data_IF_504600365783
#
_entry.id   IF_504600365783
#
_cell.length_a   1.000
_cell.length_b   1.000
_cell.length_c   1.000
_cell.angle_alpha   90.00
_cell.angle_beta   90.00
_cell.angle_gamma   90.00
#
_symmetry.space_group_name_H-M   'P 1'
#
loop_
_entity.id
_entity.type
_entity.pdbx_description
1 polymer ?
#
# COMPACT_ATOMS: atom_id res chain seq x y z
N UNK A 1 11.74 -37.07 44.27
CA UNK A 1 11.62 -35.89 45.15
C UNK A 1 12.60 -34.41 44.95
N UNK A 2 11.69 -33.78 45.48
CA UNK A 2 11.60 -31.92 45.03
C UNK A 2 11.16 -31.26 43.99
N UNK A 3 10.62 -31.09 43.47
CA UNK A 3 9.83 -29.96 42.39
C UNK A 3 10.21 -28.45 43.32
N UNK A 4 10.94 -27.88 42.73
CA UNK A 4 11.57 -26.71 42.69
C UNK A 4 10.65 -25.66 41.24
N UNK A 5 9.33 -24.70 42.10
CA UNK A 5 8.93 -24.36 41.79
C UNK A 5 9.38 -22.82 41.21
N UNK A 6 9.65 -22.37 40.23
CA UNK A 6 10.50 -20.64 39.67
C UNK A 6 9.10 -19.69 39.98
N UNK A 7 9.18 -18.87 40.62
CA UNK A 7 8.43 -17.95 40.76
C UNK A 7 8.77 -16.53 39.69
N UNK A 8 7.52 -16.35 39.17
CA UNK A 8 7.52 -15.01 38.18
C UNK A 8 8.53 -13.62 38.76
N UNK A 9 9.14 -12.68 38.53
CA UNK A 9 9.03 -11.16 39.40
C UNK A 9 8.27 -10.01 38.67
N UNK A 10 7.29 -9.86 39.35
CA UNK A 10 7.23 -8.18 39.67
C UNK A 10 7.29 -7.17 38.55
N UNK A 11 7.42 -7.54 37.10
CA UNK A 11 7.76 -6.31 36.11
C UNK A 11 6.57 -6.44 35.46
N UNK A 12 5.50 -7.25 35.55
CA UNK A 12 3.94 -6.99 35.00
C UNK A 12 3.09 -6.01 35.59
N UNK A 13 3.41 -5.43 37.09
CA UNK A 13 2.64 -4.29 37.50
C UNK A 13 3.00 -2.94 37.34
N UNK A 14 4.43 -2.16 37.25
CA UNK A 14 5.00 -1.58 37.22
C UNK A 14 4.31 -0.35 35.54
N UNK A 15 4.45 -1.45 34.33
CA UNK A 15 3.85 -1.43 32.77
C UNK A 15 2.38 -0.45 33.04
N UNK A 16 1.56 -1.19 34.02
CA UNK A 16 0.16 -1.35 34.24
C UNK A 16 -0.06 0.17 34.96
N UNK A 17 0.62 0.65 35.80
CA UNK A 17 0.83 2.14 36.09
C UNK A 17 1.06 3.19 35.26
N UNK A 18 1.98 2.93 34.64
CA UNK A 18 2.25 3.84 33.70
C UNK A 18 1.22 4.09 32.41
N UNK A 19 0.85 3.60 31.78
CA UNK A 19 -0.06 3.22 31.19
C UNK A 19 -1.71 4.12 31.61
N UNK A 20 -2.10 4.03 32.81
CA UNK A 20 -3.00 4.34 33.37
C UNK A 20 -2.90 5.82 33.41
N UNK A 21 -1.51 6.00 33.80
CA UNK A 21 -1.26 7.98 34.47
C UNK A 21 -1.00 8.55 32.76
N UNK A 22 -0.63 7.82 31.77
CA UNK A 22 -0.62 8.25 30.29
C UNK A 22 -1.88 8.69 29.68
N UNK A 23 -2.99 7.77 29.94
CA UNK A 23 -4.15 7.84 29.56
C UNK A 23 -4.83 9.00 30.45
N UNK A 24 -4.77 8.93 31.39
CA UNK A 24 -5.59 10.05 32.55
C UNK A 24 -4.83 11.47 32.23
N UNK A 25 -3.63 11.42 31.46
CA UNK A 25 -3.04 12.91 30.96
C UNK A 25 -3.70 13.18 29.48
N UNK A 26 -3.86 12.46 28.71
CA UNK A 26 -4.55 12.22 27.40
C UNK A 26 -5.82 12.81 27.64
N UNK A 27 -6.42 12.03 28.55
CA UNK A 27 -8.36 12.76 28.67
C UNK A 27 -8.58 13.92 29.21
N UNK A 28 -7.37 14.28 30.55
CA UNK A 28 -7.23 15.53 30.71
C UNK A 28 -6.64 16.64 29.80
N UNK A 29 -6.08 16.28 28.91
CA UNK A 29 -5.62 17.32 27.87
C UNK A 29 -6.93 17.27 26.42
N UNK A 30 -7.51 15.64 26.60
CA UNK A 30 -8.55 16.02 25.63
C UNK A 30 -9.92 17.30 25.87
N UNK A 31 -9.74 17.24 27.35
CA UNK A 31 -11.24 18.13 27.72
C UNK A 31 -11.15 19.08 27.96
N UNK A 32 -9.69 19.59 28.10
CA UNK A 32 -9.04 21.25 27.76
C UNK A 32 -9.32 21.89 26.55
N UNK A 33 -9.36 20.60 25.45
CA UNK A 33 -9.04 21.26 24.01
C UNK A 33 -10.62 21.68 23.82
N UNK A 34 -11.49 20.55 24.17
CA UNK A 34 -13.13 21.17 23.94
C UNK A 34 -13.56 22.60 24.32
N UNK A 35 -12.82 23.19 25.67
CA UNK A 35 -13.22 24.23 26.33
C UNK A 35 -12.92 25.24 24.90
N UNK A 36 -12.32 25.29 24.10
CA UNK A 36 -11.46 26.50 23.58
C UNK A 36 -12.19 26.19 21.87
N UNK A 37 -13.34 25.41 21.63
CA UNK A 37 -14.11 25.18 19.95
C UNK A 37 -15.25 25.68 20.28
N UNK A 38 -16.20 26.74 21.35
CA UNK A 38 -17.14 27.15 21.77
C UNK A 38 -16.92 28.47 21.78
N UNK A 39 -16.33 29.58 20.61
CA UNK A 39 -16.41 30.75 19.92
C UNK A 39 -16.36 31.39 18.71
N UNK A 40 -17.42 31.24 17.62
CA UNK A 40 -17.47 32.04 16.52
C UNK A 40 -18.18 31.47 15.57
N UNK A 41 -19.79 31.33 16.49
CA UNK A 41 -20.58 31.84 15.18
C UNK A 41 -21.84 32.98 15.42
N UNK A 42 -20.92 34.22 15.20
CA UNK A 42 -22.41 35.30 15.55
C UNK A 42 -21.95 35.62 13.70
N UNK A 43 -23.31 35.36 13.79
CA UNK A 43 -23.82 35.79 12.21
C UNK A 43 -23.87 37.74 12.30
N UNK A 44 -22.99 38.04 10.87
CA UNK A 44 -22.90 39.23 11.13
C UNK A 44 -23.86 39.91 10.14
N UNK A 45 -25.79 39.43 10.43
CA UNK A 45 -26.66 40.75 9.98
C UNK A 45 -27.34 41.35 10.65
N UNK A 46 -26.84 42.89 10.98
CA UNK A 46 -27.30 44.01 10.90
C UNK A 46 -26.74 45.19 10.88
N UNK A 47 -26.36 45.91 9.42
CA UNK A 47 -26.00 46.89 8.60
C UNK A 47 -27.03 47.58 7.59
N UNK A 48 -27.77 48.53 7.47
CA UNK A 48 -28.23 48.93 6.53
C UNK A 48 -27.41 49.78 5.31
N UNK A 49 -27.08 48.95 4.22
CA UNK A 49 -27.09 50.02 3.22
C UNK A 49 -26.24 49.77 2.16
N UNK A 50 -25.92 48.84 1.70
CA UNK A 50 -25.28 48.75 0.33
C UNK A 50 -25.92 47.87 -0.54
N UNK A 51 -26.87 48.54 -2.05
CA UNK A 51 -26.68 47.45 -2.78
C UNK A 51 -25.77 46.83 -3.66
N UNK A 52 -24.93 46.29 -3.52
CA UNK A 52 -24.09 45.23 -4.19
C UNK A 52 -24.51 44.21 -4.54
N UNK A 53 -24.81 43.41 -5.67
CA UNK A 53 -25.02 42.77 -6.04
C UNK A 53 -23.75 41.96 -5.86
N UNK A 54 -23.80 40.59 -4.85
CA UNK A 54 -22.71 39.72 -4.53
C UNK A 54 -22.92 39.02 -5.70
N UNK A 55 -21.51 38.65 -6.38
CA UNK A 55 -21.58 37.13 -7.27
C UNK A 55 -21.95 35.84 -6.75
N UNK A 56 -22.83 35.21 -6.75
CA UNK A 56 -23.05 34.11 -7.01
C UNK A 56 -21.80 33.30 -6.85
N UNK A 57 -21.51 32.71 -6.01
CA UNK A 57 -20.35 31.87 -5.41
C UNK A 57 -21.46 30.77 -6.33
N UNK A 58 -20.81 30.16 -7.46
CA UNK A 58 -21.11 28.75 -7.76
C UNK A 58 -20.41 27.82 -6.80
N UNK A 59 -21.41 27.38 -5.86
CA UNK A 59 -21.27 26.16 -4.93
C UNK A 59 -21.20 25.17 -5.98
N UNK A 60 -19.90 24.69 -6.40
CA UNK A 60 -19.58 23.34 -6.74
C UNK A 60 -20.09 22.50 -6.15
N UNK A 61 -21.29 21.34 -6.08
CA UNK A 61 -21.41 20.62 -4.80
C UNK A 61 -19.85 19.74 -5.04
N UNK A 62 -18.97 20.24 -3.89
CA UNK A 62 -17.83 19.11 -3.45
C UNK A 62 -18.37 17.75 -3.74
N UNK A 63 -17.98 16.82 -4.55
CA UNK A 63 -17.88 15.65 -4.70
C UNK A 63 -17.94 14.76 -3.11
N UNK A 64 -18.58 13.75 -3.15
CA UNK A 64 -18.49 13.11 -1.83
C UNK A 64 -16.94 12.75 -1.69
N UNK A 65 -16.43 12.39 -0.61
CA UNK A 65 -15.02 11.34 -0.85
C UNK A 65 -15.40 9.72 -0.21
N UNK A 66 -14.62 9.13 -0.90
CA UNK A 66 -14.90 8.07 -0.56
C UNK A 66 -13.18 6.88 -0.43
N UNK A 67 -13.10 6.56 0.97
CA UNK A 67 -12.23 5.34 0.81
C UNK A 67 -12.02 4.06 1.13
N UNK A 68 -12.05 3.21 0.49
CA UNK A 68 -12.33 1.97 0.48
C UNK A 68 -10.86 1.47 0.94
N UNK A 69 -10.83 0.55 1.81
CA UNK A 69 -10.20 -0.47 2.43
C UNK A 69 -10.60 -1.71 1.87
N UNK A 70 -9.30 -2.21 0.97
CA UNK A 70 -9.57 -3.68 -0.05
C UNK A 70 -8.81 -4.33 1.45
N UNK A 71 -8.91 -5.18 2.01
CA UNK A 71 -8.26 -5.47 2.63
C UNK A 71 -8.43 -7.69 2.90
N UNK A 72 -7.80 -7.97 1.93
CA UNK A 72 -8.09 -9.30 1.34
C UNK A 72 -6.63 -10.18 2.63
N UNK A 73 -7.70 -10.41 3.54
CA UNK A 73 -6.65 -11.31 4.23
C UNK A 73 -6.85 -13.06 4.62
N UNK A 74 -7.71 -13.93 3.77
CA UNK A 74 -7.69 -15.31 3.51
C UNK A 74 -6.55 -15.64 3.69
N UNK A 75 -5.37 -15.17 4.71
CA UNK A 75 -4.22 -16.14 4.13
C UNK A 75 -3.44 -15.85 5.56
N UNK A 76 -1.92 -16.02 5.84
CA UNK A 76 -1.26 -15.59 6.97
C UNK A 76 -1.18 -14.46 7.90
N UNK A 77 -1.47 -13.20 6.96
CA UNK A 77 -2.08 -11.78 7.39
C UNK A 77 -2.95 -11.75 8.19
N UNK A 78 -4.03 -12.12 8.15
CA UNK A 78 -5.13 -12.35 9.14
C UNK A 78 -5.21 -11.48 9.85
N UNK A 79 -4.22 -11.75 11.01
CA UNK A 79 -4.19 -11.10 12.31
C UNK A 79 -4.02 -10.04 11.97
N UNK A 80 -2.77 -9.60 11.30
CA UNK A 80 -2.11 -8.06 11.08
C UNK A 80 -3.07 -7.02 10.56
N UNK A 81 -4.04 -7.94 9.23
CA UNK A 81 -4.96 -7.02 8.73
C UNK A 81 -6.35 -7.00 9.66
N UNK A 82 -6.73 -7.50 10.44
CA UNK A 82 -7.77 -7.61 11.34
C UNK A 82 -7.39 -6.55 12.37
N UNK A 83 -5.97 -6.70 12.64
CA UNK A 83 -5.52 -5.15 13.74
C UNK A 83 -5.30 -3.77 12.67
N UNK A 84 -5.28 -3.81 11.10
CA UNK A 84 -5.22 -2.42 10.52
C UNK A 84 -6.40 -1.94 10.65
N UNK A 85 -7.49 -3.06 10.87
CA UNK A 85 -8.99 -2.48 10.58
C UNK A 85 -9.14 -1.97 12.00
N UNK A 86 -9.29 -2.51 13.13
CA UNK A 86 -9.25 -2.03 14.59
C UNK A 86 -8.78 -1.32 14.75
N UNK A 87 -7.21 -0.35 14.23
CA UNK A 87 -6.60 0.80 14.26
C UNK A 87 -7.51 1.70 13.41
N UNK A 88 -8.21 1.62 12.63
CA UNK A 88 -8.90 2.17 11.31
C UNK A 88 -10.20 2.75 12.23
N UNK A 89 -10.38 1.80 12.94
CA UNK A 89 -11.61 2.19 14.08
C UNK A 89 -11.46 3.14 14.69
N UNK A 90 -10.21 3.06 15.61
CA UNK A 90 -9.83 3.93 16.84
C UNK A 90 -9.31 5.59 16.13
N UNK A 91 -9.35 5.73 14.75
CA UNK A 91 -8.55 7.00 13.77
C UNK A 91 -10.15 7.85 13.88
N UNK A 92 -10.12 9.12 12.89
CA UNK A 92 -11.40 9.42 12.49
C UNK A 92 -12.19 8.65 11.67
N UNK A 93 -13.46 8.66 11.91
CA UNK A 93 -14.32 8.14 11.01
C UNK A 93 -15.55 9.03 10.78
N UNK A 94 -16.44 9.29 9.63
CA UNK A 94 -17.89 9.48 9.48
C UNK A 94 -18.59 9.98 10.25
N UNK A 95 -19.46 10.75 10.73
CA UNK A 95 -20.60 10.48 11.39
C UNK A 95 -21.38 9.43 10.48
N UNK A 96 -22.54 9.17 11.12
CA UNK A 96 -23.39 8.27 10.81
C UNK A 96 -24.60 8.91 9.25
N UNK A 97 -25.04 8.47 8.40
CA UNK A 97 -25.75 9.43 7.49
C UNK A 97 -24.74 10.45 7.31
N UNK A 98 -23.52 10.73 6.82
CA UNK A 98 -22.78 11.92 6.38
C UNK A 98 -22.77 11.43 4.75
N UNK A 99 -23.31 12.62 3.80
CA UNK A 99 -23.13 12.37 2.41
C UNK A 99 -22.03 12.87 1.91
N UNK A 100 -21.41 13.49 2.71
CA UNK A 100 -19.83 14.28 1.75
C UNK A 100 -18.38 13.21 1.98
N UNK A 101 -18.72 12.10 3.68
CA UNK A 101 -17.39 11.24 3.57
C UNK A 101 -18.01 9.94 3.85
N UNK A 102 -17.15 8.72 3.09
CA UNK A 102 -17.58 7.59 3.53
C UNK A 102 -15.89 6.99 3.74
N UNK A 103 -15.91 6.04 4.59
CA UNK A 103 -15.29 4.64 4.51
C UNK A 103 -15.88 3.29 4.59
N UNK A 104 -15.09 2.54 3.81
CA UNK A 104 -15.52 1.28 3.18
C UNK A 104 -14.56 0.41 3.83
N UNK A 105 -14.97 -0.99 4.14
CA UNK A 105 -13.95 -1.82 4.32
C UNK A 105 -14.48 -2.72 4.01
N UNK A 106 -13.85 -3.64 2.75
CA UNK A 106 -13.96 -5.17 1.89
C UNK A 106 -12.88 -5.70 3.11
N UNK A 107 -13.32 -6.92 3.53
CA UNK A 107 -13.11 -8.00 4.13
C UNK A 107 -13.11 -9.34 4.47
N UNK A 108 -12.32 -10.14 4.03
CA UNK A 108 -12.39 -11.78 3.95
C UNK A 108 -11.22 -11.60 5.22
N UNK A 109 -11.17 -12.88 6.14
CA UNK A 109 -11.09 -13.26 7.11
C UNK A 109 -10.58 -14.97 7.24
N UNK A 110 -10.25 -15.21 7.93
CA UNK A 110 -9.54 -16.75 8.15
C UNK A 110 -10.60 -17.28 9.27
N UNK A 111 -11.13 -18.23 9.39
CA UNK A 111 -12.16 -18.44 10.36
C UNK A 111 -11.04 -19.00 12.01
N UNK A 112 -12.48 -18.91 13.25
CA UNK A 112 -11.29 -18.85 14.61
C UNK A 112 -10.51 -20.17 14.22
N UNK A 113 -10.98 -21.61 13.41
CA UNK A 113 -9.93 -22.38 13.42
C UNK A 113 -8.32 -22.39 12.78
N UNK A 114 -8.41 -20.83 11.78
CA UNK A 114 -7.08 -20.97 11.13
C UNK A 114 -7.09 -21.63 10.09
N UNK A 115 -7.88 -22.64 10.02
CA UNK A 115 -7.74 -23.54 8.19
C UNK A 115 -8.39 -22.94 6.99
N UNK A 116 -7.16 -22.62 6.57
CA UNK A 116 -7.79 -22.59 4.80
C UNK A 116 -8.65 -23.41 4.53
N UNK A 117 -9.35 -24.78 5.02
CA UNK A 117 -10.38 -25.51 4.54
C UNK A 117 -11.74 -25.18 5.00
N UNK A 118 -11.80 -24.43 6.00
CA UNK A 118 -12.55 -23.75 6.70
C UNK A 118 -13.25 -22.05 6.08
N UNK A 119 -13.52 -22.00 4.48
CA UNK A 119 -13.72 -21.23 3.67
C UNK A 119 -14.64 -20.49 4.85
N UNK A 120 -14.57 -19.05 4.46
CA UNK A 120 -15.32 -17.58 5.08
C UNK A 120 -16.00 -17.06 4.05
N UNK A 121 -17.28 -16.22 4.14
CA UNK A 121 -17.73 -15.66 3.37
C UNK A 121 -16.70 -13.69 3.55
N UNK A 122 -16.98 -13.18 2.45
CA UNK A 122 -16.71 -11.74 2.55
C UNK A 122 -17.62 -10.42 2.70
N UNK A 123 -16.98 -9.42 3.41
CA UNK A 123 -17.84 -8.56 4.02
C UNK A 123 -17.53 -7.20 3.24
N UNK A 124 -18.39 -6.56 2.51
CA UNK A 124 -18.31 -4.64 2.09
C UNK A 124 -18.75 -4.20 3.75
N UNK A 125 -17.98 -3.44 4.68
CA UNK A 125 -18.87 -2.47 5.84
C UNK A 125 -18.63 -1.47 5.80
N UNK A 126 -19.26 -0.43 6.23
CA UNK A 126 -19.25 0.79 6.37
C UNK A 126 -19.01 1.23 7.59
N UNK A 127 -17.94 1.76 8.08
CA UNK A 127 -17.15 2.25 8.99
C UNK A 127 -17.94 3.69 9.04
N UNK A 128 -18.56 4.44 10.66
CA UNK A 128 -19.04 5.59 11.04
C UNK A 128 -19.27 5.87 12.58
N UNK A 129 -19.28 6.54 13.08
CA UNK A 129 -19.34 7.14 14.66
C UNK A 129 -20.55 7.83 14.77
N UNK A 130 -22.01 7.29 15.85
CA UNK A 130 -22.55 7.88 16.25
C UNK A 130 -22.37 9.72 16.46
N UNK A 131 -23.29 10.32 17.19
CA UNK A 131 -23.59 11.44 17.98
C UNK A 131 -22.42 11.20 19.26
N UNK A 132 -21.97 10.21 19.71
CA UNK A 132 -21.74 9.81 21.30
C UNK A 132 -20.38 9.42 20.63
N UNK A 133 -20.07 9.54 19.47
CA UNK A 133 -18.37 8.49 19.37
C UNK A 133 -18.88 7.17 19.24
N UNK A 134 -19.38 6.44 19.41
CA UNK A 134 -19.61 4.91 19.43
C UNK A 134 -19.37 4.18 17.74
N UNK A 135 -18.65 3.54 17.46
CA UNK A 135 -18.20 3.22 16.15
C UNK A 135 -19.27 2.56 15.65
N UNK A 136 -19.94 2.51 14.90
CA UNK A 136 -20.73 1.52 13.96
C UNK A 136 -19.88 0.70 13.19
N UNK A 137 -20.42 -0.35 13.06
CA UNK A 137 -20.23 -1.43 11.43
C UNK A 137 -21.31 -1.64 10.62
N UNK A 138 -21.46 -0.84 9.74
CA UNK A 138 -22.92 -1.34 8.70
C UNK A 138 -22.29 -2.75 7.95
N UNK A 139 -22.46 -3.34 7.90
CA UNK A 139 -22.47 -4.61 6.60
C UNK A 139 -23.20 -4.27 5.66
N UNK A 140 -22.95 -3.90 4.49
CA UNK A 140 -24.02 -3.53 2.87
C UNK A 140 -23.88 -4.33 2.46
N UNK A 141 -23.04 -5.04 2.33
CA UNK A 141 -23.05 -6.54 1.32
C UNK A 141 -21.95 -7.54 1.77
N UNK A 142 -22.49 -9.01 1.43
CA UNK A 142 -21.77 -10.35 1.91
C UNK A 142 -21.72 -11.08 0.42
N UNK A 143 -20.20 -11.52 0.13
CA UNK A 143 -20.21 -12.57 -0.73
C UNK A 143 -19.59 -13.71 -0.35
N UNK A 144 -20.63 -14.54 -0.80
CA UNK A 144 -20.06 -15.89 -0.62
C UNK A 144 -18.71 -16.82 -0.35
N UNK A 145 -18.20 -17.76 0.81
CA UNK A 145 -16.97 -18.35 1.09
C UNK A 145 -16.61 -19.04 -0.23
N UNK A 146 -17.06 -19.17 -1.53
CA UNK A 146 -16.35 -19.94 -2.60
C UNK A 146 -15.97 -18.74 -3.54
N UNK A 147 -16.18 -17.42 -3.52
CA UNK A 147 -15.51 -16.18 -4.02
C UNK A 147 -14.14 -15.79 -3.70
N UNK A 148 -13.16 -15.68 -4.39
CA UNK A 148 -11.56 -15.51 -3.97
C UNK A 148 -11.78 -14.23 -3.70
N UNK A 149 -11.14 -13.51 -2.93
CA UNK A 149 -10.75 -11.82 -2.32
C UNK A 149 -10.55 -11.25 -3.56
N UNK A 150 -9.31 -12.03 -3.83
CA UNK A 150 -8.04 -11.83 -4.66
C UNK A 150 -8.54 -11.96 -6.54
N UNK A 151 -9.02 -12.18 -6.59
CA UNK A 151 -9.73 -12.68 -8.12
C UNK A 151 -10.28 -11.49 -8.91
N UNK A 152 -10.30 -11.27 -9.94
CA UNK A 152 -10.56 -9.73 -10.39
C UNK A 152 -11.90 -9.53 -10.82
N UNK A 153 -13.11 -10.74 -10.66
CA UNK A 153 -14.82 -11.03 -10.96
C UNK A 153 -15.03 -10.67 -9.61
N UNK A 154 -14.45 -11.04 -8.30
CA UNK A 154 -15.01 -10.00 -6.85
C UNK A 154 -14.37 -9.12 -6.68
N UNK A 155 -12.93 -8.59 -6.68
CA UNK A 155 -12.82 -6.84 -7.11
C UNK A 155 -13.31 -6.03 -7.44
N UNK A 156 -13.77 -6.52 -9.01
CA UNK A 156 -14.69 -5.84 -10.09
C UNK A 156 -16.44 -5.53 -9.10
N UNK A 157 -16.99 -6.99 -8.74
CA UNK A 157 -18.05 -6.76 -7.93
C UNK A 157 -18.15 -5.40 -6.86
N UNK A 158 -17.07 -6.05 -5.84
CA UNK A 158 -16.68 -5.07 -5.00
C UNK A 158 -16.82 -3.66 -5.21
N UNK A 159 -15.72 -3.19 -6.27
CA UNK A 159 -15.68 -2.14 -6.48
C UNK A 159 -16.85 -1.33 -7.45
N UNK A 160 -17.36 -2.16 -8.13
CA UNK A 160 -18.71 -1.98 -8.73
C UNK A 160 -20.04 -1.74 -7.70
N UNK A 161 -20.05 -2.11 -7.00
CA UNK A 161 -20.83 -1.96 -5.38
C UNK A 161 -21.06 -0.76 -4.80
N UNK A 162 -19.30 -0.43 -4.78
CA UNK A 162 -18.78 0.79 -3.81
C UNK A 162 -19.27 1.83 -4.88
N UNK A 163 -18.99 1.98 -6.34
CA UNK A 163 -19.47 2.95 -7.22
C UNK A 163 -20.98 3.03 -7.78
N UNK A 164 -21.56 2.02 -7.37
CA UNK A 164 -22.83 2.17 -7.00
C UNK A 164 -23.75 2.97 -6.39
N UNK A 165 -23.37 2.65 -4.75
CA UNK A 165 -23.57 3.24 -3.85
C UNK A 165 -22.95 4.75 -3.49
N UNK A 166 -22.25 5.18 -4.22
CA UNK A 166 -21.49 6.80 -3.77
C UNK A 166 -20.93 6.81 -5.56
N UNK A 167 -22.65 7.27 -6.49
CA UNK A 167 -21.87 7.73 -7.63
C UNK A 167 -21.25 8.79 -7.92
N UNK A 168 -20.45 8.87 -8.80
CA UNK A 168 -18.95 10.45 -9.03
C UNK A 168 -18.53 11.25 -7.89
N UNK A 169 -18.39 9.73 -7.02
CA UNK A 169 -17.35 10.23 -6.04
C UNK A 169 -15.95 10.64 -6.32
N UNK A 170 -15.29 11.12 -5.04
CA UNK A 170 -13.68 11.19 -5.27
C UNK A 170 -13.60 9.72 -4.68
N UNK A 171 -12.73 8.86 -5.05
CA UNK A 171 -12.53 7.64 -4.39
C UNK A 171 -10.88 7.58 -4.10
N UNK A 172 -10.52 7.23 -3.16
CA UNK A 172 -9.05 6.68 -2.61
C UNK A 172 -9.47 5.24 -2.34
N UNK A 173 -8.47 4.15 -2.48
CA UNK A 173 -8.28 3.16 -1.79
C UNK A 173 -6.99 3.07 -1.21
N UNK A 174 -6.99 1.74 -0.04
CA UNK A 174 -5.67 1.01 0.41
C UNK A 174 -6.19 -0.38 0.31
N UNK A 175 -5.12 -0.57 -0.75
CA UNK A 175 -5.15 -2.34 -0.99
C UNK A 175 -3.87 -2.70 -0.07
N UNK A 176 -4.50 -3.56 1.01
CA UNK A 176 -3.96 -4.52 1.38
C UNK A 176 -3.87 -6.20 1.60
N UNK A 177 -2.84 -6.44 1.40
CA UNK A 177 -2.41 -7.41 0.97
C UNK A 177 -1.25 -8.23 1.28
N UNK A 178 -0.80 -9.63 1.06
CA UNK A 178 0.51 -9.81 0.26
C UNK A 178 0.62 -9.34 -1.06
N UNK A 179 1.86 -8.98 -1.35
CA UNK A 179 2.64 -8.28 -2.77
C UNK A 179 3.74 -9.26 -3.53
N UNK A 180 3.37 -9.52 -4.95
CA UNK A 180 4.87 -9.82 -5.48
C UNK A 180 5.68 -9.17 -6.61
N UNK A 181 5.14 -7.82 -6.39
CA UNK A 181 5.11 -7.14 -7.49
C UNK A 181 4.76 -7.63 -9.12
N UNK A 182 5.49 -7.20 -10.28
CA UNK A 182 5.68 -7.50 -11.32
C UNK A 182 5.79 -9.16 -12.17
N UNK A 183 5.93 -9.67 -10.82
CA UNK A 183 6.39 -11.14 -11.01
C UNK A 183 4.72 -11.89 -11.68
N UNK A 184 5.18 -12.97 -12.19
CA UNK A 184 3.82 -13.41 -12.92
C UNK A 184 3.42 -14.59 -11.72
N UNK A 185 2.10 -14.89 -11.73
CA UNK A 185 1.23 -15.68 -10.81
C UNK A 185 1.89 -16.94 -10.85
N UNK A 186 2.44 -17.43 -9.02
CA UNK A 186 2.56 -18.90 -9.49
C UNK A 186 4.08 -18.85 -9.10
N UNK A 187 4.96 -17.90 -9.11
CA UNK A 187 6.18 -17.62 -9.70
C UNK A 187 7.26 -18.41 -8.46
N UNK A 188 6.59 -18.02 -7.07
CA UNK A 188 7.45 -18.36 -5.89
C UNK A 188 6.15 -19.47 -5.22
N UNK A 189 5.25 -20.10 -5.77
CA UNK A 189 4.80 -21.29 -5.33
C UNK A 189 5.41 -22.35 -5.40
N UNK A 190 5.59 -23.70 -5.15
CA UNK A 190 6.28 -25.22 -5.15
C UNK A 190 4.95 -25.38 -6.48
N UNK A 191 4.98 -25.41 -7.70
CA UNK A 191 4.65 -26.88 -7.89
C UNK A 191 3.11 -26.49 -9.19
N UNK A 192 3.09 -25.28 -9.33
CA UNK A 192 1.93 -25.12 -10.54
C UNK A 192 1.68 -23.69 -10.69
N UNK A 193 1.94 -23.57 -11.80
CA UNK A 193 2.42 -22.01 -12.48
C UNK A 193 0.93 -22.20 -13.09
N UNK A 194 0.21 -21.58 -13.17
CA UNK A 194 -1.54 -21.33 -13.53
C UNK A 194 -0.75 -21.21 -15.07
N UNK A 195 -2.07 -21.03 -16.12
CA UNK A 195 -2.24 -21.41 -17.21
C UNK A 195 -1.13 -20.53 -18.22
N UNK A 196 -1.10 -19.44 -17.63
CA UNK A 196 -0.36 -17.63 -18.64
C UNK A 196 1.60 -18.30 -18.86
N UNK A 197 1.90 -18.45 -17.54
CA UNK A 197 2.88 -18.94 -17.22
C UNK A 197 3.53 -20.54 -17.27
N UNK A 198 3.09 -21.19 -18.22
CA UNK A 198 3.07 -22.67 -18.42
C UNK A 198 5.14 -22.43 -19.27
N UNK A 199 5.80 -22.83 -18.43
CA UNK A 199 7.13 -22.69 -19.11
C UNK A 199 8.61 -22.43 -17.24
N UNK A 200 7.39 -21.43 -16.98
CA UNK A 200 8.38 -20.59 -15.70
C UNK A 200 9.07 -21.79 -15.11
N UNK A 201 10.25 -21.79 -14.54
CA UNK A 201 10.72 -22.57 -13.33
C UNK A 201 10.81 -21.47 -12.06
N UNK A 202 9.59 -22.02 -11.20
CA UNK A 202 9.55 -21.46 -10.20
C UNK A 202 11.27 -21.24 -9.05
N UNK A 203 11.18 -20.18 -9.05
CA UNK A 203 12.95 -20.42 -7.55
C UNK A 203 12.01 -21.09 -6.30
N UNK A 204 12.63 -21.58 -5.80
CA UNK A 204 12.22 -22.22 -4.64
C UNK A 204 12.16 -21.06 -3.26
N UNK A 205 10.49 -21.44 -3.04
CA UNK A 205 10.33 -19.91 -2.07
C UNK A 205 10.64 -19.95 -0.93
N UNK A 206 12.05 -19.23 -0.73
CA UNK A 206 12.42 -18.91 0.74
C UNK A 206 11.04 -18.07 1.50
N UNK A 207 10.05 -18.51 2.18
CA UNK A 207 9.57 -17.24 3.36
C UNK A 207 10.21 -16.67 4.39
N UNK A 208 10.56 -15.63 3.85
CA UNK A 208 11.36 -14.41 4.81
C UNK A 208 10.71 -14.53 6.48
N UNK A 209 9.78 -14.74 6.42
CA UNK A 209 9.45 -14.89 7.48
C UNK A 209 9.44 -15.98 8.49
N UNK A 210 10.36 -17.08 7.83
CA UNK A 210 10.74 -18.45 8.54
C UNK A 210 11.42 -18.46 9.56
N UNK A 211 12.46 -16.92 10.01
CA UNK A 211 13.55 -16.94 11.08
C UNK A 211 12.59 -15.79 11.99
N UNK A 212 11.93 -16.63 12.96
CA UNK A 212 11.45 -16.28 14.17
C UNK A 212 12.27 -15.12 14.96
N UNK A 213 13.61 -14.80 14.35
CA UNK A 213 13.88 -13.66 15.03
C UNK A 213 14.14 -12.42 14.53
N UNK A 214 13.44 -12.43 12.82
CA UNK A 214 13.17 -10.80 12.10
C UNK A 214 11.57 -10.43 12.46
N UNK A 215 11.43 -9.41 12.73
CA UNK A 215 9.83 -8.86 11.81
C UNK A 215 9.37 -9.59 10.93
N UNK A 216 8.00 -9.87 10.91
CA UNK A 216 7.53 -10.21 10.17
C UNK A 216 7.21 -9.04 9.29
N UNK A 217 7.21 -9.56 7.86
CA UNK A 217 6.53 -8.69 6.59
C UNK A 217 5.61 -9.34 5.41
N UNK A 218 4.83 -8.86 4.84
CA UNK A 218 3.22 -8.72 4.24
C UNK A 218 3.79 -9.53 3.20
N UNK A 219 4.93 -10.56 2.79
CA UNK A 219 5.31 -11.05 1.60
C UNK A 219 5.15 -12.33 0.71
N UNK A 220 4.30 -11.50 0.06
CA UNK A 220 3.88 -12.90 -1.34
C UNK A 220 2.68 -13.50 -1.15
N UNK A 221 1.54 -12.37 -2.15
CA UNK A 221 0.17 -12.41 -1.80
C UNK A 221 -0.20 -14.18 -2.55
N UNK A 222 -1.37 -14.59 -1.16
CA UNK A 222 -1.58 -15.77 -1.61
C UNK A 222 -3.11 -15.77 -0.49
N UNK A 223 -4.01 -15.30 -1.41
CA UNK A 223 -5.20 -16.15 -1.11
C UNK A 223 -5.36 -17.46 -0.62
N UNK A 224 -4.45 -18.31 0.27
CA UNK A 224 -4.42 -20.05 0.23
C UNK A 224 -5.71 -20.95 0.05
N UNK A 225 -6.11 -20.87 -0.92
CA UNK A 225 -7.15 -22.09 -1.43
C UNK A 225 -6.49 -23.24 -0.27
N UNK A 226 -5.65 -23.11 -0.36
CA UNK A 226 -5.03 -24.84 0.51
C UNK A 226 -3.97 -24.43 1.06
N UNK A 227 -3.32 -25.32 1.93
CA UNK A 227 -1.78 -25.44 2.22
C UNK A 227 -0.69 -25.45 1.03
N UNK A 228 -1.46 -25.79 -0.27
CA UNK A 228 -0.47 -25.77 -1.39
C UNK A 228 -1.32 -25.35 -2.47
N UNK A 229 -2.23 -24.49 -3.04
CA UNK A 229 -2.81 -23.88 -3.94
C UNK A 229 -2.94 -22.54 -3.15
N UNK A 230 -2.42 -21.62 -4.16
CA UNK A 230 -2.54 -20.11 -3.72
C UNK A 230 -3.37 -19.32 -5.12
N UNK A 231 -4.46 -18.85 -4.89
CA UNK A 231 -4.76 -17.52 -5.80
C UNK A 231 -3.88 -16.22 -6.03
N UNK A 232 -3.52 -15.94 -7.22
CA UNK A 232 -3.03 -14.55 -7.25
C UNK A 232 -3.41 -14.12 -7.97
N UNK A 233 -3.12 -13.16 -8.33
CA UNK A 233 -3.45 -11.83 -9.45
C UNK A 233 -2.25 -11.60 -10.23
N UNK A 234 -1.98 -11.29 -11.56
CA UNK A 234 -1.06 -10.24 -12.08
C UNK A 234 -1.60 -9.39 -11.65
N UNK A 235 -0.83 -7.89 -11.92
CA UNK A 235 -0.55 -6.55 -12.31
C UNK A 235 -1.40 -5.92 -13.19
N UNK A 236 -1.25 -6.92 -14.14
CA UNK A 236 -2.40 -6.54 -15.75
C UNK A 236 -3.59 -6.60 -15.27
N UNK A 237 -3.94 -7.80 -14.52
CA UNK A 237 -5.20 -8.31 -14.13
C UNK A 237 -5.39 -7.15 -13.05
N UNK A 238 -5.19 -7.23 -12.01
CA UNK A 238 -4.97 -6.23 -10.75
C UNK A 238 -5.51 -4.97 -11.33
N UNK A 239 -4.97 -4.35 -12.50
CA UNK A 239 -5.51 -3.27 -13.28
C UNK A 239 -7.06 -3.11 -14.12
N UNK A 240 -7.05 -4.18 -14.66
CA UNK A 240 -8.23 -4.38 -15.61
C UNK A 240 -9.59 -4.53 -14.43
N UNK A 241 -9.23 -4.96 -13.09
CA UNK A 241 -10.39 -5.58 -12.53
C UNK A 241 -10.95 -4.06 -11.33
N UNK A 242 -9.91 -2.78 -11.54
CA UNK A 242 -10.49 -1.67 -11.10
C UNK A 242 -11.68 -1.28 -12.14
N UNK A 243 -12.80 -0.79 -12.11
CA UNK A 243 -13.91 -0.51 -13.02
C UNK A 243 -13.97 1.27 -12.54
N UNK A 244 -13.31 1.85 -11.95
CA UNK A 244 -13.16 3.66 -11.96
C UNK A 244 -11.78 3.69 -11.61
N UNK A 245 -11.65 5.26 -11.84
CA UNK A 245 -10.68 5.98 -12.03
C UNK A 245 -10.32 6.45 -9.76
N UNK A 246 -9.08 5.92 -9.95
CA UNK A 246 -8.70 6.55 -7.89
C UNK A 246 -8.54 8.20 -8.27
N UNK A 247 -8.58 8.91 -7.15
CA UNK A 247 -7.66 10.10 -6.75
C UNK A 247 -6.33 9.72 -6.51
N UNK A 248 -6.00 8.09 -4.91
CA UNK A 248 -5.14 8.04 -5.08
C UNK A 248 -5.57 6.23 -5.03
N UNK A 249 -4.12 5.39 -4.87
CA UNK A 249 -4.26 4.35 -4.65
C UNK A 249 -2.65 4.07 -3.48
N UNK A 250 -3.03 3.05 -2.26
CA UNK A 250 -1.94 2.91 -1.43
C UNK A 250 -1.98 1.42 -1.28
N UNK A 251 -0.39 1.05 -1.80
CA UNK A 251 -0.51 -0.25 -1.75
C UNK A 251 0.56 -1.05 -0.63
N UNK A 252 -0.55 -1.12 0.31
CA UNK A 252 0.29 -1.75 1.59
C UNK A 252 0.60 -3.31 1.42
N UNK A 253 1.25 -3.71 0.15
CA UNK A 253 1.94 -4.95 0.28
C UNK A 253 3.65 -4.76 0.00
N UNK A 254 4.26 -5.77 0.13
CA UNK A 254 5.57 -6.07 -0.17
C UNK A 254 5.95 -5.81 -1.85
N UNK A 255 6.63 -5.39 -2.15
CA UNK A 255 7.29 -5.53 -3.47
C UNK A 255 6.72 -4.80 -4.35
N UNK A 256 5.89 -3.84 -4.39
CA UNK A 256 5.28 -3.33 -5.08
C UNK A 256 5.20 -1.55 -5.55
N UNK A 257 6.64 -1.62 -5.35
CA UNK A 257 6.81 0.02 -5.48
C UNK A 257 8.05 -0.26 -6.57
N UNK A 258 7.78 -1.03 -7.60
CA UNK A 258 7.59 -0.86 -9.08
C UNK A 258 7.32 -0.32 -10.30
N UNK A 259 8.36 0.21 -10.90
CA UNK A 259 7.93 0.97 -12.18
C UNK A 259 6.92 -0.01 -13.05
N UNK A 260 7.03 -0.87 -13.06
CA UNK A 260 5.66 -2.34 -13.38
C UNK A 260 4.38 -1.79 -13.09
N UNK A 261 4.48 -1.89 -11.53
CA UNK A 261 3.63 -1.90 -10.68
C UNK A 261 2.97 -0.07 -11.22
N UNK A 262 3.71 0.50 -11.43
CA UNK A 262 2.97 2.23 -11.44
C UNK A 262 2.63 2.03 -12.57
N UNK A 263 3.12 1.64 -13.91
CA UNK A 263 2.44 1.77 -15.07
C UNK A 263 1.65 0.95 -15.79
N UNK A 264 1.19 -0.16 -14.71
CA UNK A 264 -0.21 -0.96 -15.17
C UNK A 264 -1.22 -0.10 -14.74
N UNK A 265 -0.92 0.78 -13.63
CA UNK A 265 -1.99 1.16 -13.21
C UNK A 265 -2.03 2.83 -13.08
N UNK A 266 -1.01 3.45 -14.52
CA UNK A 266 -1.42 4.57 -14.51
C UNK A 266 -2.81 5.07 -15.11
N UNK A 267 -3.42 4.53 -15.65
CA UNK A 267 -4.68 5.12 -16.02
C UNK A 267 -6.31 4.73 -15.08
N UNK A 268 -5.18 4.14 -13.83
CA UNK A 268 -6.20 3.54 -12.83
C UNK A 268 -6.77 4.45 -11.82
N UNK A 269 -5.55 5.47 -11.56
CA UNK A 269 -4.77 6.46 -10.28
C UNK A 269 -4.64 7.64 -10.70
N UNK A 270 -4.78 8.89 -10.04
CA UNK A 270 -3.62 9.90 -10.42
C UNK A 270 -2.78 9.62 -9.53
N UNK A 271 -2.79 9.28 -7.86
CA UNK A 271 -1.76 8.83 -7.42
C UNK A 271 -1.14 7.46 -7.00
N UNK A 272 -0.05 6.81 -7.02
CA UNK A 272 0.57 6.00 -6.00
C UNK A 272 1.32 6.10 -4.76
N UNK A 273 1.26 5.52 -4.24
CA UNK A 273 1.68 5.28 -2.92
C UNK A 273 2.61 3.70 -2.09
N UNK A 274 3.80 3.68 -1.89
CA UNK A 274 3.95 2.16 -2.21
C UNK A 274 5.11 1.80 -1.67
N UNK A 275 5.68 0.51 -1.31
CA UNK A 275 6.83 0.30 -1.21
C UNK A 275 7.94 -0.39 -2.21
N UNK A 276 9.42 -0.17 -2.60
CA UNK A 276 9.84 -0.91 -3.36
C UNK A 276 10.47 -1.97 -2.63
N UNK A 277 10.57 -2.47 -1.30
CA UNK A 277 11.24 -3.37 -0.17
C UNK A 277 10.38 -4.11 0.07
N UNK A 278 9.99 -4.92 1.26
CA UNK A 278 8.74 -5.83 1.86
C UNK A 278 8.26 -4.71 2.61
N UNK A 279 7.34 -5.11 3.15
CA UNK A 279 6.72 -4.35 4.28
C UNK A 279 6.35 -5.05 5.56
N UNK A 280 6.47 -4.26 6.47
CA UNK A 280 6.07 -5.04 8.06
C UNK A 280 5.07 -5.27 8.33
N UNK A 281 4.90 -6.07 9.10
CA UNK A 281 3.21 -6.41 9.41
C UNK A 281 2.77 -5.52 10.05
N UNK A 282 3.16 -4.23 10.84
CA UNK A 282 2.70 -3.10 11.20
C UNK A 282 1.95 -2.26 10.00
N UNK A 283 2.07 -2.58 8.60
CA UNK A 283 1.38 -1.59 7.67
C UNK A 283 2.78 -0.89 6.86
N UNK A 284 2.11 -0.32 5.71
CA UNK A 284 3.33 0.67 5.55
C UNK A 284 2.42 2.38 5.31
N UNK A 285 1.73 2.18 6.54
CA UNK A 285 1.20 3.35 7.36
C UNK A 285 0.05 3.26 8.35
N UNK A 286 -0.05 4.15 9.29
CA UNK A 286 -0.19 4.35 10.43
C UNK A 286 -1.90 4.06 10.48
N UNK A 287 -2.50 2.93 10.75
CA UNK A 287 -4.22 3.37 10.15
C UNK A 287 -4.82 3.70 11.20
N UNK A 288 -4.18 3.95 12.14
CA UNK A 288 -5.31 5.59 13.27
C UNK A 288 -5.15 6.54 13.02
N UNK A 289 -4.39 6.90 11.85
CA UNK A 289 -4.02 8.38 11.43
C UNK A 289 -4.59 8.50 9.94
N UNK A 290 -4.61 7.24 9.27
CA UNK A 290 -5.20 7.23 7.70
C UNK A 290 -5.77 7.98 7.24
N UNK A 291 -7.25 7.48 7.89
CA UNK A 291 -8.40 8.71 7.77
C UNK A 291 -8.34 9.53 7.81
N UNK A 292 -7.78 10.42 9.25
CA UNK A 292 -7.83 11.91 9.29
C UNK A 292 -6.99 12.18 7.83
N UNK A 293 -5.75 11.60 7.59
CA UNK A 293 -4.89 12.21 6.82
C UNK A 293 -5.99 12.19 5.24
N UNK A 294 -6.95 11.26 5.07
CA UNK A 294 -6.87 11.17 3.42
C UNK A 294 -8.64 11.68 3.25
N UNK A 295 -9.16 11.91 4.37
CA UNK A 295 -10.89 12.19 4.57
C UNK A 295 -10.57 13.89 5.01
N UNK A 296 -10.43 13.69 5.79
CA UNK A 296 -10.33 15.17 6.88
C UNK A 296 -10.49 16.43 6.30
N UNK A 297 -9.40 16.54 5.25
CA UNK A 297 -8.96 17.62 4.39
C UNK A 297 -9.43 17.35 2.93
N UNK A 298 -10.08 18.45 2.56
CA UNK A 298 -10.68 18.46 0.99
C UNK A 298 -9.76 17.69 0.30
N UNK A 299 -8.18 18.37 -0.22
CA UNK A 299 -7.49 17.57 -0.55
C UNK A 299 -6.78 16.50 0.25
N UNK A 300 -6.78 15.07 -0.33
CA UNK A 300 -5.69 14.38 0.60
C UNK A 300 -4.23 14.56 0.68
N UNK A 301 -4.03 14.38 2.03
CA UNK A 301 -2.46 14.82 2.35
C UNK A 301 -1.66 13.73 2.16
N UNK A 302 -1.70 13.14 0.81
CA UNK A 302 -0.83 12.09 0.65
C UNK A 302 1.18 12.59 1.56
N UNK A 303 1.36 13.48 1.01
CA UNK A 303 2.74 13.82 1.43
C UNK A 303 2.46 13.28 3.26
N UNK A 304 1.77 14.22 4.09
CA UNK A 304 2.68 14.01 5.42
C UNK A 304 1.98 12.74 5.54
N UNK A 305 0.96 12.08 5.22
CA UNK A 305 0.89 10.38 5.24
C UNK A 305 2.22 9.61 5.01
N UNK A 306 2.61 9.84 3.91
CA UNK A 306 4.47 8.79 3.56
C UNK A 306 5.00 9.54 5.07
N UNK A 307 5.24 11.02 4.98
CA UNK A 307 6.45 11.32 6.27
C UNK A 307 6.22 10.58 7.31
N UNK A 308 4.56 10.76 7.47
CA UNK A 308 4.65 10.13 8.91
C UNK A 308 4.86 8.61 9.34
N UNK A 309 4.83 7.79 7.98
CA UNK A 309 5.18 6.52 8.02
C UNK A 309 6.39 6.22 8.29
N UNK A 310 7.24 7.15 7.72
CA UNK A 310 8.80 7.17 7.31
C UNK A 310 9.46 7.63 8.74
N UNK A 311 8.48 8.93 9.54
CA UNK A 311 8.84 8.96 10.90
C UNK A 311 8.47 7.86 12.08
N UNK A 312 7.82 6.94 11.83
CA UNK A 312 7.39 6.39 12.77
C UNK A 312 8.99 5.07 13.13
N UNK A 313 8.67 4.56 11.65
CA UNK A 313 9.54 3.31 10.99
C UNK A 313 11.14 3.68 11.21
N UNK A 314 11.76 5.07 11.41
CA UNK A 314 13.08 5.59 11.08
C UNK A 314 13.24 5.64 12.69
N UNK A 315 11.83 6.46 13.76
CA UNK A 315 12.03 5.81 15.24
C UNK A 315 11.54 4.75 16.46
N UNK A 316 12.08 3.70 15.58
CA UNK A 316 11.69 2.47 16.36
C UNK A 316 12.99 2.47 16.93
N UNK A 317 12.33 1.98 18.41
CA UNK A 317 13.47 1.77 19.19
C UNK A 317 14.76 1.04 18.90
N UNK A 318 14.19 -0.35 18.34
CA UNK A 318 14.85 -1.34 17.75
C UNK A 318 15.36 -1.57 16.29
N UNK A 319 16.83 -1.45 16.26
CA UNK A 319 16.98 -1.00 14.63
C UNK A 319 16.75 -1.86 13.89
N UNK A 320 16.07 -3.29 14.33
CA UNK A 320 15.90 -3.89 13.31
C UNK A 320 14.44 -3.73 12.56
N UNK A 321 13.56 -3.17 13.19
CA UNK A 321 12.42 -2.32 13.06
C UNK A 321 12.23 -1.39 12.26
N UNK A 322 13.28 -0.43 11.97
CA UNK A 322 13.96 0.52 10.95
C UNK A 322 13.92 0.25 9.92
N UNK A 323 12.71 -0.31 9.49
CA UNK A 323 13.04 -0.79 8.17
C UNK A 323 11.49 -0.50 7.09
N UNK A 324 11.86 0.40 6.43
CA UNK A 324 11.45 1.22 5.19
C UNK A 324 11.92 1.70 4.10
N UNK A 325 10.53 1.12 2.85
CA UNK A 325 10.83 2.22 1.95
C UNK A 325 9.64 2.67 1.39
N UNK A 326 9.37 3.61 1.04
CA UNK A 326 8.02 4.50 0.75
C UNK A 326 8.02 5.52 -0.40
N UNK A 327 7.14 5.62 -1.16
CA UNK A 327 7.33 6.27 -2.17
C UNK A 327 5.82 6.94 -2.37
N UNK A 328 5.60 8.10 -2.99
CA UNK A 328 4.64 8.17 -3.82
C UNK A 328 4.35 9.27 -5.06
N UNK A 329 4.13 8.70 -6.19
CA UNK A 329 4.60 9.27 -7.56
C UNK A 329 3.05 9.46 -8.04
N UNK A 330 3.43 11.19 -9.23
CA UNK A 330 2.55 11.39 -9.97
C UNK A 330 1.92 9.89 -10.98
N UNK A 331 1.25 9.55 -11.32
CA UNK A 331 0.91 8.21 -12.37
C UNK A 331 0.48 9.37 -13.99
N UNK A 332 0.24 10.18 -13.83
CA UNK A 332 -0.04 10.91 -14.91
C UNK A 332 1.26 11.63 -15.96
N UNK A 333 2.45 11.47 -15.04
CA UNK A 333 4.14 11.54 -15.59
C UNK A 333 4.87 10.35 -16.39
N UNK A 334 4.07 9.35 -15.84
CA UNK A 334 4.73 7.84 -16.41
C UNK A 334 5.07 7.67 -17.73
N UNK A 335 4.16 8.53 -18.72
CA UNK A 335 4.63 8.22 -19.76
C UNK A 335 5.47 9.18 -20.61
N UNK A 336 5.87 9.94 -19.61
CA UNK A 336 7.10 10.87 -20.24
C UNK A 336 8.38 10.24 -19.44
N UNK A 337 8.12 9.70 -18.13
CA UNK A 337 9.28 8.82 -18.30
C UNK A 337 9.93 7.26 -18.54
N UNK A 338 8.77 6.58 -19.53
CA UNK A 338 8.86 5.83 -20.05
C UNK A 338 9.53 6.30 -21.33
N UNK A 339 9.25 7.20 -22.04
CA UNK A 339 9.86 7.71 -23.12
C UNK A 339 11.28 7.93 -22.91
N UNK A 340 11.57 8.50 -21.55
CA UNK A 340 13.05 8.69 -21.21
C UNK A 340 13.83 7.75 -21.14
N UNK A 341 13.63 6.58 -20.60
CA UNK A 341 13.79 5.33 -19.86
C UNK A 341 13.98 4.68 -21.22
N UNK A 342 12.81 4.39 -22.69
CA UNK A 342 13.03 4.01 -23.68
C UNK A 342 14.47 4.36 -24.67
N UNK A 343 14.65 5.70 -24.48
CA UNK A 343 15.67 6.19 -24.94
C UNK A 343 17.14 6.15 -24.39
N UNK A 344 17.10 5.98 -23.09
CA UNK A 344 18.21 5.64 -22.27
C UNK A 344 18.44 3.70 -22.88
N UNK A 345 17.44 3.08 -22.51
CA UNK A 345 17.56 1.70 -22.85
C UNK A 345 17.90 1.25 -24.25
N UNK A 346 17.46 1.60 -25.08
CA UNK A 346 17.66 1.56 -26.47
C UNK A 346 19.69 2.10 -26.92
N UNK A 347 19.93 2.83 -25.92
CA UNK A 347 21.06 3.40 -26.39
C UNK A 347 22.18 2.57 -26.13
N UNK A 348 22.07 2.38 -24.34
CA UNK A 348 22.33 1.79 -23.25
C UNK A 348 22.63 -0.08 -23.25
N UNK A 349 21.51 -0.57 -24.05
CA UNK A 349 21.44 -1.93 -23.84
C UNK A 349 21.84 -3.19 -23.26
N UNK A 350 23.29 -2.83 -24.52
CA UNK A 350 24.19 -3.98 -23.98
C UNK A 350 25.25 -3.59 -22.54
N UNK A 351 25.25 -2.15 -22.46
CA UNK A 351 25.79 -1.88 -20.89
C UNK A 351 24.55 -2.53 -19.49
N UNK A 352 23.48 -2.52 -20.13
CA UNK A 352 22.01 -3.03 -18.63
C UNK A 352 22.42 -4.50 -18.49
N UNK A 353 22.28 -5.11 -20.28
CA UNK A 353 22.69 -6.83 -19.97
C UNK A 353 23.95 -6.98 -19.04
N UNK A 354 24.89 -6.25 -18.82
CA UNK A 354 26.44 -6.97 -18.76
C UNK A 354 26.38 -6.24 -17.20
N UNK A 355 25.42 -5.15 -16.43
CA UNK A 355 25.71 -5.11 -15.54
C UNK A 355 26.08 -6.00 -14.15
N UNK A 356 26.86 -5.56 -13.53
CA UNK A 356 27.20 -6.90 -12.24
C UNK A 356 25.68 -6.42 -11.17
N UNK A 357 25.08 -7.21 -10.88
CA UNK A 357 23.77 -7.14 -10.08
C UNK A 357 24.37 -7.35 -8.98
N UNK A 358 25.54 -7.59 -8.32
CA UNK A 358 25.75 -7.56 -7.09
C UNK A 358 26.30 -5.62 -6.56
N UNK A 359 26.66 -4.79 -7.83
CA UNK A 359 26.87 -3.78 -7.44
C UNK A 359 25.34 -2.55 -7.43
N UNK A 360 24.34 -3.04 -7.89
CA UNK A 360 22.77 -2.25 -7.88
C UNK A 360 22.09 -2.13 -6.72
N UNK A 361 21.25 -1.34 -6.35
CA UNK A 361 20.61 -1.54 -5.06
C UNK A 361 19.60 -2.53 -5.20
N UNK A 362 19.51 -3.42 -4.76
CA UNK A 362 17.94 -4.90 -4.47
C UNK A 362 17.51 -4.38 -3.43
N UNK A 363 15.73 -5.09 -3.82
CA UNK A 363 14.82 -4.36 -2.44
C UNK A 363 14.52 -5.87 -1.95
N UNK A 364 15.15 -6.77 -2.42
CA UNK A 364 14.17 -7.85 -1.40
C UNK A 364 15.47 -8.82 -0.59
N UNK A 365 15.72 -9.33 0.68
CA UNK A 365 16.25 -10.16 1.61
C UNK A 365 16.24 -11.47 0.84
N UNK A 366 16.52 -11.93 -0.40
CA UNK A 366 16.43 -13.33 -0.73
C UNK A 366 17.47 -13.19 -1.30
N UNK A 367 19.04 -14.18 -1.87
CA UNK A 367 19.73 -13.86 -3.04
C UNK A 367 19.77 -13.66 -4.38
N UNK A 368 18.25 -13.64 -4.56
CA UNK A 368 17.87 -13.48 -5.96
C UNK A 368 16.45 -12.96 -5.86
N UNK A 369 16.74 -11.82 -6.14
CA UNK A 369 16.00 -10.38 -6.15
C UNK A 369 15.62 -9.85 -7.50
N UNK A 370 14.14 -9.64 -7.72
CA UNK A 370 13.99 -8.84 -8.77
C UNK A 370 13.85 -7.74 -8.93
N UNK A 371 13.94 -7.08 -7.81
CA UNK A 371 13.24 -5.64 -7.56
C UNK A 371 14.53 -4.41 -7.68
N UNK A 372 15.22 -3.94 -8.26
CA UNK A 372 16.66 -2.78 -8.22
C UNK A 372 16.34 -1.76 -8.86
N UNK A 373 17.16 -0.95 -7.41
CA UNK A 373 16.57 0.45 -8.21
C UNK A 373 16.71 1.03 -9.51
N UNK A 374 15.86 1.67 -10.12
CA UNK A 374 16.02 2.28 -11.63
C UNK A 374 16.82 3.33 -11.53
N UNK A 375 17.30 4.07 -10.72
CA UNK A 375 17.98 4.91 -11.08
C UNK A 375 19.42 4.10 -11.01
N UNK A 376 19.66 3.63 -9.88
CA UNK A 376 21.22 2.93 -10.01
C UNK A 376 20.97 1.85 -10.99
N UNK A 377 20.86 1.41 -11.65
CA UNK A 377 20.45 0.48 -12.57
C UNK A 377 21.43 1.04 -13.85
N UNK A 378 20.90 2.62 -14.55
CA UNK A 378 21.34 2.69 -15.42
C UNK A 378 22.69 3.62 -14.56
N UNK A 379 22.86 3.87 -13.42
CA UNK A 379 24.32 4.72 -13.31
C UNK A 379 25.49 3.78 -12.96
N UNK A 380 25.25 2.02 -12.41
CA UNK A 380 26.12 1.02 -12.34
C UNK A 380 26.04 0.58 -13.82
N UNK A 381 25.23 0.66 -15.18
CA UNK A 381 25.49 0.87 -16.19
C UNK A 381 26.63 1.45 -17.26
N UNK A 382 26.83 2.57 -16.45
CA UNK A 382 27.72 3.56 -17.07
C UNK A 382 27.35 4.83 -17.52
N UNK A 383 25.82 4.79 -17.48
CA UNK A 383 25.61 5.95 -18.35
C UNK A 383 25.66 6.88 -17.73
N UNK A 384 26.38 8.22 -18.73
CA UNK A 384 27.09 9.15 -18.28
C UNK A 384 25.85 9.82 -18.02
N UNK A 385 26.25 11.02 -16.75
CA UNK A 385 25.28 11.95 -16.05
C UNK A 385 24.70 12.92 -17.22
N UNK A 386 25.41 13.34 -18.13
CA UNK A 386 24.97 13.89 -19.45
C UNK A 386 23.74 13.40 -20.43
N UNK A 387 23.87 12.18 -20.26
CA UNK A 387 22.45 11.45 -20.98
C UNK A 387 21.55 11.56 -20.27
N UNK A 388 21.74 11.52 -18.80
CA UNK A 388 20.80 11.04 -18.00
C UNK A 388 19.82 12.45 -17.82
N UNK A 389 19.71 13.52 -17.94
CA UNK A 389 19.00 14.88 -17.90
C UNK A 389 17.74 14.64 -18.23
N UNK A 390 17.19 13.90 -19.47
CA UNK A 390 15.60 13.93 -19.26
C UNK A 390 15.07 12.71 -18.21
N UNK A 391 15.59 11.66 -18.28
CA UNK A 391 15.51 11.18 -17.54
C UNK A 391 15.64 11.43 -15.79
N UNK A 392 16.28 12.21 -15.44
CA UNK A 392 16.41 12.94 -14.38
C UNK A 392 14.76 13.77 -13.77
N UNK A 393 14.87 14.76 -15.12
CA UNK A 393 14.07 15.53 -15.25
C UNK A 393 12.46 14.87 -14.62
N UNK A 394 12.08 14.14 -15.57
CA UNK A 394 11.05 13.08 -15.57
C UNK A 394 11.05 11.91 -14.27
N UNK A 395 11.86 11.60 -13.74
CA UNK A 395 11.95 11.42 -12.34
C UNK A 395 11.49 12.28 -11.25
N UNK A 396 12.01 13.17 -11.56
CA UNK A 396 11.74 14.39 -10.51
C UNK A 396 10.25 14.89 -10.93
N UNK A 397 9.68 15.38 -11.86
CA UNK A 397 8.53 15.08 -12.15
C UNK A 397 7.35 14.34 -12.00
N UNK A 398 7.89 12.85 -11.51
CA UNK A 398 6.77 11.80 -11.42
C UNK A 398 6.75 11.27 -9.93
N UNK A 399 8.21 11.52 -9.83
CA UNK A 399 8.24 11.15 -7.84
C UNK A 399 7.91 12.49 -6.96
N UNK A 400 6.97 12.39 -6.25
CA UNK A 400 6.70 13.25 -5.37
C UNK A 400 7.11 13.37 -3.81
N UNK A 401 7.08 11.76 -3.75
CA UNK A 401 7.71 11.71 -2.35
C UNK A 401 8.66 10.35 -2.33
N UNK A 402 9.85 10.40 -1.53
CA UNK A 402 10.31 8.91 -1.45
C UNK A 402 11.35 9.11 -0.31
N UNK A 403 11.16 8.27 0.54
CA UNK A 403 12.24 7.65 1.62
C UNK A 403 12.66 6.45 2.02
N UNK A 404 13.52 6.13 2.50
CA UNK A 404 14.11 5.11 3.14
C UNK A 404 14.90 4.82 4.22
N UNK A 405 14.63 3.95 5.13
CA UNK A 405 15.39 4.18 6.33
C UNK A 405 17.06 3.21 5.73
N UNK A 406 18.34 3.60 6.74
CA UNK A 406 19.06 3.36 5.73
C UNK A 406 19.32 1.55 6.00
N UNK A 407 18.68 0.98 6.93
CA UNK A 407 18.68 -0.19 6.44
C UNK A 407 17.33 -1.05 6.35
N UNK A 408 17.08 -2.17 5.82
CA UNK A 408 15.66 -2.37 6.01
C UNK A 408 16.20 -4.34 6.06
N UNK A 409 15.57 -4.75 7.54
CA UNK A 409 16.19 -5.95 8.49
C UNK A 409 17.45 -6.21 8.37
N UNK A 410 17.83 -6.98 7.37
CA UNK A 410 19.29 -7.63 7.38
C UNK A 410 20.52 -6.91 5.72
N UNK A 411 19.64 -5.82 4.82
CA UNK A 411 20.34 -5.65 4.22
C UNK A 411 20.58 -4.13 4.10
N UNK A 412 21.70 -3.21 3.62
CA UNK A 412 21.84 -1.65 3.45
C UNK A 412 20.67 -1.07 2.42
N UNK A 413 20.21 0.11 2.78
CA UNK A 413 19.37 0.74 1.54
C UNK A 413 20.51 1.82 1.08
N UNK A 414 21.70 1.70 0.28
CA UNK A 414 22.20 2.81 -0.26
C UNK A 414 22.07 3.51 -0.85
N UNK A 415 21.00 3.13 -1.67
CA UNK A 415 20.15 4.45 -2.65
C UNK A 415 18.97 4.43 -2.94
N UNK A 416 17.95 4.91 -2.75
CA UNK A 416 16.40 4.84 -3.12
C UNK A 416 15.92 6.15 -4.32
N UNK A 417 15.52 5.64 -5.66
CA UNK A 417 15.22 6.78 -6.38
C UNK A 417 13.29 6.61 -6.38
N UNK A 418 12.93 5.89 -5.25
CA UNK A 418 11.60 5.97 -5.73
C UNK A 418 10.70 4.51 -6.42
N UNK A 419 11.14 4.14 -7.36
CA UNK A 419 10.89 3.05 -8.01
C UNK A 419 12.28 1.97 -7.76
N UNK A 420 11.05 0.78 -8.00
CA UNK A 420 12.32 -0.34 -8.97
C UNK A 420 11.59 -0.69 -9.91
N UNK A 421 12.92 -1.43 -10.40
CA UNK A 421 12.34 -2.06 -11.44
C UNK A 421 13.56 -3.71 -12.10
N UNK A 422 12.94 -4.30 -13.06
CA UNK A 422 13.95 -5.52 -13.15
C UNK A 422 15.22 -5.41 -14.07
N UNK A 423 16.33 -6.32 -13.63
CA UNK A 423 16.94 -6.02 -14.10
C UNK A 423 17.61 -7.35 -14.99
N UNK A 424 17.57 -7.38 -16.11
CA UNK A 424 17.72 -8.26 -17.36
C UNK A 424 19.11 -9.31 -16.68
N UNK A 425 20.15 -8.33 -16.27
CA UNK A 425 21.09 -9.24 -16.10
C UNK A 425 21.36 -10.01 -15.59
N UNK A 426 20.20 -9.73 -14.06
CA UNK A 426 20.23 -10.95 -13.03
C UNK A 426 19.01 -11.93 -13.37
N UNK A 427 18.32 -11.83 -14.61
CA UNK A 427 16.95 -12.35 -14.72
C UNK A 427 17.92 -13.62 -15.48
N UNK A 428 16.66 -14.04 -16.38
CA UNK A 428 16.28 -15.22 -16.86
C UNK A 428 15.70 -15.57 -18.14
N UNK A 429 15.62 -16.47 -19.28
CA UNK A 429 14.74 -16.18 -20.55
C UNK A 429 13.36 -16.45 -20.27
N UNK A 430 12.83 -17.22 -19.30
CA UNK A 430 11.53 -17.34 -18.97
C UNK A 430 10.70 -15.91 -18.05
N UNK A 431 11.59 -15.37 -17.22
CA UNK A 431 10.87 -14.00 -16.98
C UNK A 431 11.16 -12.45 -18.51
N UNK A 432 12.52 -13.21 -18.80
CA UNK A 432 12.50 -12.15 -20.00
C UNK A 432 11.08 -12.34 -20.91
N UNK A 433 10.64 -13.03 -21.07
CA UNK A 433 9.42 -13.42 -21.54
C UNK A 433 8.17 -13.29 -21.43
N UNK A 434 7.88 -13.04 -20.06
CA UNK A 434 7.53 -12.62 -19.20
C UNK A 434 7.02 -11.29 -19.38
N UNK A 435 7.76 -10.54 -19.01
CA UNK A 435 8.24 -9.10 -18.90
C UNK A 435 8.08 -8.35 -19.65
N UNK A 436 8.59 -9.24 -21.15
CA UNK A 436 8.13 -8.27 -22.70
C UNK A 436 5.97 -8.06 -22.83
N UNK A 437 5.38 -8.83 -22.00
CA UNK A 437 3.79 -9.13 -22.13
C UNK A 437 3.24 -7.70 -21.21
N UNK A 438 4.63 -7.23 -20.14
CA UNK A 438 3.98 -5.96 -19.76
C UNK A 438 3.93 -5.05 -20.16
N UNK A 439 3.17 -4.19 -19.73
CA UNK A 439 2.57 -2.26 -20.39
C UNK A 439 3.64 -1.64 -20.69
N UNK A 440 4.64 -1.87 -18.85
CA UNK A 440 6.10 -0.77 -18.77
C UNK A 440 7.01 -1.57 -20.18
N UNK A 441 6.90 -2.66 -19.89
CA UNK A 441 7.94 -3.10 -20.89
C UNK A 441 7.86 -2.95 -22.51
N UNK A 442 6.73 -2.68 -22.72
CA UNK A 442 5.50 -2.62 -24.07
C UNK A 442 6.26 -0.91 -24.41
N UNK A 443 6.08 -0.20 -23.58
CA UNK A 443 6.56 1.58 -23.83
C UNK A 443 7.66 1.62 -23.68
N UNK A 444 8.67 0.83 -22.75
CA UNK A 444 10.42 1.36 -22.57
C UNK A 444 11.23 0.53 -23.31
N UNK A 445 10.33 -0.52 -23.60
CA UNK A 445 11.62 -1.41 -24.41
C UNK A 445 13.01 -1.94 -23.98
N UNK A 446 13.01 -2.32 -22.51
CA UNK A 446 13.81 -2.62 -22.10
C UNK A 446 14.57 -4.15 -21.94
N UNK A 447 13.56 -5.22 -22.13
CA UNK A 447 13.45 -6.67 -22.72
C UNK A 447 12.99 -6.01 -24.23
N UNK A 448 14.40 -7.21 -25.25
CA UNK A 448 13.62 -7.37 -26.57
C UNK A 448 12.76 -8.53 -27.42
#
# INVERSE_FOLDING_TARGET
>A
MGRLRFQTPAKTKIMRSKNLLVNIIRAALASLLMLSAVACDKTFDDMPGNKGTSPVRNVTSEKAQVLVLYSAGFNSLCAALEDDVNDMKSGYLPLVGSMSKAVLVYSRRLSETGRYTDRTPSYLIRLSVDGWGKVISDTLKTWPETDEAVSASTMTDVLETVKGLYSHASYGMVFSSHGSGWLPSGYYSTGKITAGTAGLQAVPYIDPNSDGSMPRVKSIGIDNITSRNTYEMEIETFAQALPMKFDYIIIDACLMGGIEVAYALKDKCDKLVFSQAEVLEDGLCDYTTLTQRVLRPVVPDLYNLCEDSYQHYKNQDDPIYRSLTISMIDCTRLDGLAESCKSLFSKYRNQISLVNAANVQGYFRSRKHWFYDLTDILRQSGVPEEDMADYNKAMSDCVLYNAATDTFINFDIRTHCGLSMYLPADGNSELDEFYKTLSWNKASGLVL
#
